data_IF_460871856657
#
_entry.id   IF_460871856657
#
_cell.length_a   1.000
_cell.length_b   1.000
_cell.length_c   1.000
_cell.angle_alpha   90.00
_cell.angle_beta   90.00
_cell.angle_gamma   90.00
#
_symmetry.space_group_name_H-M   'P 1'
#
loop_
_entity.id
_entity.type
_entity.pdbx_description
1 polymer ?
#
# COMPACT_ATOMS: atom_id res chain seq x y z
N UNK A 1 -3.19 -4.81 -7.35
CA UNK A 1 -2.95 -6.05 -8.11
C UNK A 1 -4.10 -6.91 -9.08
N UNK A 2 -3.55 -7.61 -9.41
CA UNK A 2 -4.93 -8.15 -10.58
C UNK A 2 -5.25 -9.68 -9.58
N UNK A 3 -6.64 -9.30 -9.28
CA UNK A 3 -7.26 -10.57 -9.25
C UNK A 3 -7.34 -11.87 -10.23
N UNK A 4 -7.56 -12.98 -9.26
CA UNK A 4 -7.41 -14.34 -10.11
C UNK A 4 -8.71 -14.29 -11.20
N UNK A 5 -9.79 -14.11 -10.84
CA UNK A 5 -10.86 -13.92 -11.91
C UNK A 5 -10.43 -12.98 -12.73
N UNK A 6 -9.83 -11.92 -12.70
CA UNK A 6 -10.24 -11.21 -13.80
C UNK A 6 -9.79 -11.64 -15.13
N UNK A 7 -10.43 -11.35 -16.29
CA UNK A 7 -10.45 -11.83 -17.95
C UNK A 7 -10.08 -10.55 -18.75
N UNK A 8 -9.74 -9.58 -18.03
CA UNK A 8 -9.40 -8.35 -18.71
C UNK A 8 -8.73 -6.74 -17.81
N UNK A 9 -7.50 -7.17 -18.22
CA UNK A 9 -6.25 -6.15 -17.04
C UNK A 9 -7.45 -4.74 -17.28
N UNK A 10 -8.49 -4.46 -18.30
CA UNK A 10 -9.26 -3.30 -18.14
C UNK A 10 -10.35 -2.71 -17.03
N UNK A 11 -10.58 -3.89 -16.08
CA UNK A 11 -11.59 -4.04 -15.76
C UNK A 11 -10.85 -4.07 -14.23
N UNK A 12 -9.48 -4.41 -14.11
CA UNK A 12 -8.85 -3.79 -12.36
C UNK A 12 -9.02 -2.67 -12.53
N UNK A 13 -9.65 -2.02 -11.11
CA UNK A 13 -10.19 -1.11 -10.91
C UNK A 13 -9.62 -0.63 -8.88
N UNK A 14 -8.79 -0.08 -8.86
CA UNK A 14 -8.72 0.57 -7.29
C UNK A 14 -8.12 -0.79 -6.19
N UNK A 15 -7.28 -1.09 -6.83
CA UNK A 15 -6.17 -2.29 -6.07
C UNK A 15 -4.96 -2.03 -6.38
N UNK A 16 -4.50 -0.90 -6.12
CA UNK A 16 -3.02 -0.33 -6.13
C UNK A 16 -3.25 -0.04 -4.76
N UNK A 17 -4.13 -0.34 -4.02
CA UNK A 17 -4.17 0.14 -2.42
C UNK A 17 -4.84 -1.00 -1.63
N UNK A 18 -4.32 -1.70 -0.22
CA UNK A 18 -5.22 -2.54 0.25
C UNK A 18 -4.81 -2.16 1.75
N UNK A 19 -6.19 -2.23 2.43
CA UNK A 19 -6.43 -1.95 3.47
C UNK A 19 -6.08 -3.21 4.42
N UNK A 20 -5.22 -3.09 5.35
CA UNK A 20 -4.61 -4.06 6.08
C UNK A 20 -5.88 -4.69 7.10
N UNK A 21 -7.02 -4.17 7.62
CA UNK A 21 -7.76 -4.58 8.50
C UNK A 21 -8.89 -5.38 7.67
N UNK A 22 -8.76 -5.65 6.10
CA UNK A 22 -9.38 -6.72 5.50
C UNK A 22 -8.61 -7.57 4.20
N UNK A 23 -7.65 -7.15 4.67
CA UNK A 23 -6.05 -7.51 3.32
C UNK A 23 -6.11 -9.34 3.36
N UNK A 24 -6.52 -9.91 4.61
CA UNK A 24 -6.68 -11.30 4.62
C UNK A 24 -7.90 -11.79 4.22
N UNK A 25 -8.85 -11.24 4.13
CA UNK A 25 -10.35 -11.78 3.70
C UNK A 25 -10.42 -11.20 2.38
N UNK A 26 -10.38 -10.47 1.92
CA UNK A 26 -10.60 -9.67 0.57
C UNK A 26 -10.05 -10.74 -0.17
N UNK A 27 -10.82 -11.32 -1.64
CA UNK A 27 -10.73 -12.09 -2.64
C UNK A 27 -9.39 -11.47 -3.58
N UNK A 28 -9.16 -10.25 -3.84
CA UNK A 28 -7.94 -9.87 -4.39
C UNK A 28 -6.75 -10.21 -3.56
N UNK A 29 -6.89 -9.60 -2.40
CA UNK A 29 -5.28 -10.11 -1.67
C UNK A 29 -5.06 -10.98 -0.86
N UNK A 30 -6.06 -11.93 -0.50
CA UNK A 30 -6.03 -13.02 0.78
C UNK A 30 -5.00 -13.97 0.21
N UNK A 31 -5.13 -14.02 -1.03
CA UNK A 31 -3.94 -15.08 -1.35
C UNK A 31 -2.39 -14.84 -1.39
N UNK A 32 -1.71 -13.42 -1.39
CA UNK A 32 -0.55 -13.02 -1.25
C UNK A 32 -0.05 -13.03 0.05
N UNK A 33 -1.39 -12.69 1.06
CA UNK A 33 -1.41 -12.29 2.42
C UNK A 33 -1.28 -13.66 2.79
N UNK A 34 -1.77 -14.89 2.85
CA UNK A 34 -1.72 -16.02 3.24
C UNK A 34 -0.24 -16.81 2.99
N UNK A 35 0.51 -16.31 1.59
CA UNK A 35 1.35 -16.72 1.54
C UNK A 35 2.92 -15.95 1.76
N UNK A 36 2.58 -14.99 2.12
CA UNK A 36 3.72 -13.87 2.83
C UNK A 36 4.35 -13.35 1.34
N UNK A 37 3.61 -13.17 0.39
CA UNK A 37 4.16 -12.64 -0.80
C UNK A 37 4.46 -11.04 -0.55
N UNK A 38 5.70 -10.75 0.22
CA UNK A 38 5.74 -9.10 0.71
C UNK A 38 6.56 -8.84 -0.67
N UNK A 39 6.69 -7.31 -0.14
CA UNK A 39 7.65 -6.90 -1.24
C UNK A 39 7.45 -5.18 -1.21
N UNK A 40 8.62 -4.58 -1.11
CA UNK A 40 9.40 -3.09 -0.66
C UNK A 40 8.82 -2.41 -2.37
N UNK A 41 7.93 -1.46 -1.99
CA UNK A 41 7.77 -0.66 -3.53
C UNK A 41 8.40 0.79 -2.83
N UNK A 42 9.85 0.81 -3.48
CA UNK A 42 10.45 2.09 -3.91
C UNK A 42 9.73 3.47 -4.35
N UNK A 43 9.90 4.36 -3.71
CA UNK A 43 9.64 6.01 -4.03
C UNK A 43 9.86 6.90 -3.65
N UNK A 44 10.60 7.79 -4.18
CA UNK A 44 11.23 9.45 -4.02
C UNK A 44 9.86 9.60 -3.30
N UNK A 45 8.85 9.66 -3.91
CA UNK A 45 7.63 10.92 -2.86
C UNK A 45 5.64 9.79 -3.43
N UNK A 46 5.08 10.51 -2.62
CA UNK A 46 3.80 9.45 -3.20
C UNK A 46 3.34 11.43 -2.99
N UNK A 47 1.85 11.30 -3.52
CA UNK A 47 0.85 12.54 -3.62
C UNK A 47 -0.24 12.35 -2.70
N UNK A 48 -0.47 12.95 -1.86
CA UNK A 48 -2.31 13.28 -1.62
C UNK A 48 -2.78 14.78 -1.49
N UNK A 49 -3.81 14.60 -1.98
CA UNK A 49 -4.81 15.42 -2.00
C UNK A 49 -5.19 16.46 -0.93
N UNK A 50 -4.45 17.57 -0.70
CA UNK A 50 -4.94 18.42 0.08
C UNK A 50 -5.93 19.40 0.20
N UNK A 51 -7.02 19.21 0.97
CA UNK A 51 -8.24 20.34 0.99
C UNK A 51 -8.34 21.10 2.14
N UNK A 52 -7.53 21.67 2.74
CA UNK A 52 -7.51 22.25 3.75
C UNK A 52 -8.10 23.65 3.33
N UNK A 53 -7.50 24.28 1.91
CA UNK A 53 -7.92 25.23 1.64
C UNK A 53 -9.07 25.24 0.68
N UNK A 54 -10.48 24.35 1.11
CA UNK A 54 -11.35 24.11 0.32
C UNK A 54 -11.27 23.58 -1.29
N UNK A 55 -10.02 23.32 -1.75
CA UNK A 55 -10.12 22.87 -3.17
C UNK A 55 -9.09 21.35 -3.32
N UNK A 56 -8.65 20.72 -3.86
CA UNK A 56 -7.69 19.23 -3.87
C UNK A 56 -6.21 20.16 -4.74
N UNK A 57 -5.16 20.52 -3.61
CA UNK A 57 -3.78 20.60 -4.25
C UNK A 57 -3.05 19.30 -3.98
N UNK A 58 -2.72 19.36 -4.81
CA UNK A 58 -1.99 18.15 -4.67
C UNK A 58 -0.42 18.12 -3.71
N UNK A 59 -0.49 17.77 -3.09
CA UNK A 59 1.21 17.56 -2.19
C UNK A 59 1.69 16.44 -2.32
N UNK A 60 3.03 16.92 -2.45
CA UNK A 60 4.40 16.07 -2.63
C UNK A 60 4.48 15.67 -1.02
N UNK A 61 4.28 13.96 -0.63
CA UNK A 61 4.86 13.49 0.63
C UNK A 61 6.35 12.86 0.31
N UNK A 62 7.80 13.34 0.95
CA UNK A 62 9.07 12.48 0.82
C UNK A 62 9.54 12.56 2.49
N UNK A 63 10.52 11.63 2.57
CA UNK A 63 11.35 12.02 3.41
C UNK A 63 12.40 12.90 3.55
N UNK A 64 12.73 13.83 4.82
CA UNK A 64 12.95 14.68 4.84
C UNK A 64 14.91 14.20 4.48
N UNK A 65 15.27 13.32 4.66
CA UNK A 65 16.54 12.74 3.96
C UNK A 65 16.67 12.85 2.65
N UNK A 66 15.61 13.08 1.95
CA UNK A 66 15.88 12.92 0.87
C UNK A 66 16.37 11.61 -0.35
N UNK A 67 16.10 10.47 0.67
CA UNK A 67 16.16 9.12 0.03
C UNK A 67 14.81 8.78 0.01
N UNK A 68 15.07 7.70 -0.96
CA UNK A 68 13.79 6.78 -1.34
C UNK A 68 13.24 6.10 -0.02
N UNK A 69 11.98 6.09 0.11
CA UNK A 69 10.92 5.08 0.79
C UNK A 69 10.69 4.11 0.52
N UNK A 70 10.55 2.53 1.15
CA UNK A 70 10.32 1.63 1.25
C UNK A 70 8.73 1.64 1.73
N UNK A 71 7.62 1.36 0.81
CA UNK A 71 6.41 1.11 0.98
C UNK A 71 6.34 -0.64 0.89
N UNK A 72 5.61 -0.74 1.82
CA UNK A 72 5.14 -1.81 2.21
C UNK A 72 4.34 -2.57 1.58
N UNK A 73 4.61 -3.31 0.69
CA UNK A 73 3.52 -3.95 -0.29
C UNK A 73 2.98 -5.36 -0.57
N UNK A 74 2.01 -5.68 -0.91
CA UNK A 74 2.11 -7.09 -1.44
C UNK A 74 2.25 -7.44 -3.15
N UNK A 75 2.34 -8.64 -3.41
CA UNK A 75 2.80 -9.03 -4.83
C UNK A 75 2.06 -10.28 -4.96
N UNK A 76 1.45 -10.81 -6.50
CA UNK A 76 0.92 -11.87 -6.78
C UNK A 76 1.01 -12.23 -7.92
N UNK A 77 1.17 -13.06 -8.90
CA UNK A 77 1.14 -13.45 -10.26
C UNK A 77 -0.63 -13.88 -10.90
N UNK A 78 -0.94 -13.30 -12.01
CA UNK A 78 -1.65 -13.65 -12.97
C UNK A 78 -1.62 -13.60 -13.82
N UNK A 79 -2.22 -15.25 -14.57
CA UNK A 79 -1.79 -15.49 -15.90
C UNK A 79 -3.39 -14.71 -16.78
N UNK A 80 -2.71 -14.50 -18.03
CA UNK A 80 -3.67 -13.92 -18.85
C UNK A 80 -4.58 -15.51 -19.69
N UNK A 81 -6.13 -14.87 -20.32
CA UNK A 81 -6.46 -15.35 -21.16
C UNK A 81 -5.30 -16.69 -21.89
N UNK A 82 -4.75 -15.94 -22.29
CA UNK A 82 -3.90 -16.47 -23.58
C UNK A 82 -2.01 -16.58 -23.04
N UNK A 83 -2.61 -16.94 -21.43
CA UNK A 83 -0.99 -17.38 -21.09
C UNK A 83 -0.09 -16.65 -21.07
N UNK A 84 0.19 -15.72 -20.92
CA UNK A 84 1.37 -14.39 -20.58
C UNK A 84 0.48 -14.66 -18.61
N UNK A 85 2.21 -14.28 -18.03
CA UNK A 85 2.51 -14.18 -17.09
C UNK A 85 2.73 -12.75 -16.48
N UNK A 86 1.87 -12.23 -15.62
CA UNK A 86 1.61 -10.73 -15.17
C UNK A 86 1.91 -10.81 -13.74
N UNK A 87 3.15 -10.00 -13.28
CA UNK A 87 3.22 -9.95 -11.78
C UNK A 87 2.59 -8.40 -11.74
N UNK A 88 1.59 -8.22 -10.22
CA UNK A 88 1.46 -7.23 -9.86
C UNK A 88 1.74 -6.94 -8.40
N UNK A 89 1.32 -5.71 -7.92
CA UNK A 89 1.56 -5.01 -6.73
C UNK A 89 0.54 -4.57 -6.01
N UNK A 90 0.30 -4.09 -4.86
CA UNK A 90 -0.34 -3.40 -4.14
C UNK A 90 0.22 -2.66 -3.04
N UNK A 91 0.26 -1.62 -2.68
CA UNK A 91 0.63 -0.78 -1.18
C UNK A 91 -0.47 -1.27 0.00
N UNK A 92 -0.25 -1.51 1.09
CA UNK A 92 -0.65 -2.08 2.31
C UNK A 92 -0.55 -0.50 2.88
N UNK A 93 -2.08 0.08 3.11
CA UNK A 93 -2.39 1.11 4.41
C UNK A 93 -3.20 1.24 5.45
N UNK A 94 -2.94 1.90 6.11
CA UNK A 94 -3.23 1.90 7.52
C UNK A 94 -4.20 2.73 7.89
N UNK A 95 -5.13 2.75 8.77
CA UNK A 95 -5.91 3.77 9.27
C UNK A 95 -5.02 4.78 9.71
N UNK A 96 -5.43 6.47 9.12
CA UNK A 96 -4.74 7.86 9.23
C UNK A 96 -5.54 8.47 10.27
N UNK A 97 -6.29 8.43 10.65
CA UNK A 97 -7.37 9.43 11.15
C UNK A 97 -6.61 10.37 12.40
N UNK A 98 -6.15 9.15 13.15
CA UNK A 98 -5.24 9.92 14.43
C UNK A 98 -3.39 10.25 13.91
N UNK A 99 -3.30 10.40 12.92
CA UNK A 99 -1.89 10.58 12.40
C UNK A 99 -1.65 12.46 12.26
N UNK A 100 -1.13 12.73 13.03
CA UNK A 100 -0.81 14.23 13.08
C UNK A 100 -0.30 14.82 11.73
N UNK A 101 0.01 14.17 10.34
CA UNK A 101 0.70 14.48 9.32
C UNK A 101 -0.30 14.25 8.42
N UNK A 102 -0.63 12.57 7.80
CA UNK A 102 -1.59 12.08 7.14
C UNK A 102 -2.80 12.24 7.33
N UNK A 103 -3.77 12.41 8.82
CA UNK A 103 -4.92 13.07 8.72
C UNK A 103 -5.43 14.57 8.11
N UNK A 104 -4.51 15.38 7.55
CA UNK A 104 -4.80 16.37 7.23
C UNK A 104 -5.35 16.30 5.89
N UNK A 105 -4.80 14.96 4.96
CA UNK A 105 -4.86 15.03 3.37
C UNK A 105 -6.39 14.10 3.25
N UNK A 106 -6.74 14.12 1.84
CA UNK A 106 -8.16 13.96 1.31
C UNK A 106 -9.15 14.52 1.98
N UNK A 107 -10.52 14.11 1.12
CA UNK A 107 -11.67 14.77 1.59
C UNK A 107 -11.41 15.17 3.28
N UNK A 108 -12.57 16.23 3.99
CA UNK A 108 -13.08 15.79 5.52
C UNK A 108 -13.42 14.80 5.69
N UNK A 109 -14.38 13.98 4.99
CA UNK A 109 -15.39 13.35 4.62
C UNK A 109 -15.31 12.10 4.68
N UNK A 110 -13.78 11.98 3.81
CA UNK A 110 -13.00 10.42 3.83
C UNK A 110 -12.55 9.90 4.59
N UNK A 111 -12.63 8.87 5.41
CA UNK A 111 -11.83 7.75 5.60
C UNK A 111 -10.11 8.02 5.16
N UNK A 112 -9.53 8.54 6.87
CA UNK A 112 -8.31 8.63 6.55
C UNK A 112 -7.41 7.35 6.51
N UNK A 113 -6.58 7.55 5.18
CA UNK A 113 -5.38 6.04 5.18
C UNK A 113 -4.11 7.02 4.74
N UNK A 114 -2.93 6.16 5.21
CA UNK A 114 -1.30 6.66 4.80
C UNK A 114 -1.18 5.16 4.51
N UNK A 115 0.12 5.18 3.33
CA UNK A 115 0.89 3.69 3.19
C UNK A 115 1.37 3.30 3.91
N UNK A 116 2.06 2.40 4.35
CA UNK A 116 2.77 1.65 5.53
C UNK A 116 4.42 1.88 4.89
N UNK A 117 4.92 3.13 5.81
CA UNK A 117 6.73 3.28 5.68
C UNK A 117 7.32 2.19 6.15
N UNK A 118 8.09 1.80 5.69
CA UNK A 118 9.12 0.64 6.33
C UNK A 118 10.52 2.00 6.64
N UNK A 119 10.63 1.57 8.45
CA UNK A 119 12.03 1.85 8.12
C UNK A 119 13.41 0.54 7.01
N UNK A 120 14.47 1.57 7.01
CA UNK A 120 15.40 0.90 6.13
C UNK A 120 15.83 -0.23 6.42
N UNK A 121 15.72 -0.39 7.95
CA UNK A 121 16.89 -1.63 9.12
C UNK A 121 15.43 -2.07 9.20
N UNK A 122 14.25 -2.57 8.39
CA UNK A 122 13.00 -3.32 8.19
C UNK A 122 12.57 -3.99 7.24
N UNK A 123 13.52 -3.51 6.23
CA UNK A 123 12.79 -4.21 4.47
C UNK A 123 13.64 -5.69 4.40
N UNK A 124 14.93 -6.16 5.05
CA UNK A 124 15.00 -7.70 4.96
C UNK A 124 13.36 -8.51 5.69
N UNK A 125 13.37 -7.67 6.52
CA UNK A 125 12.79 -8.49 7.89
C UNK A 125 11.33 -8.55 7.52
N UNK A 126 10.91 -7.56 6.69
CA UNK A 126 9.63 -7.44 5.94
C UNK A 126 9.29 -8.69 5.07
N UNK A 127 10.51 -8.64 4.19
CA UNK A 127 10.36 -9.39 2.96
C UNK A 127 10.63 -11.14 3.60
N UNK A 128 10.90 -11.18 4.72
CA UNK A 128 11.17 -12.57 5.03
C UNK A 128 10.28 -12.71 6.31
N UNK A 129 8.80 -11.90 6.52
CA UNK A 129 8.39 -12.02 7.46
C UNK A 129 7.21 -13.48 7.05
N UNK A 130 6.90 -14.07 8.20
CA UNK A 130 5.42 -15.04 7.78
C UNK A 130 4.40 -14.42 7.57
N UNK A 131 3.40 -14.74 7.15
CA UNK A 131 1.94 -14.14 7.15
C UNK A 131 1.63 -14.13 8.57
N UNK A 132 2.12 -15.17 9.37
CA UNK A 132 1.62 -14.68 10.51
C UNK A 132 2.00 -13.36 11.66
N UNK A 133 3.38 -12.69 11.10
CA UNK A 133 3.92 -12.13 11.67
C UNK A 133 3.66 -10.64 10.72
N UNK A 134 2.90 -10.80 9.45
CA UNK A 134 2.77 -9.45 8.24
C UNK A 134 2.17 -7.88 9.26
N UNK A 135 1.46 -8.57 10.44
CA UNK A 135 0.37 -6.98 11.24
C UNK A 135 1.74 -6.99 12.08
N UNK A 136 2.44 -7.30 12.33
CA UNK A 136 4.00 -6.66 13.21
C UNK A 136 4.43 -4.74 12.44
N UNK A 137 4.16 -5.38 10.96
CA UNK A 137 4.82 -4.02 10.38
C UNK A 137 3.82 -3.13 9.76
N UNK A 138 2.77 -2.98 10.44
CA UNK A 138 1.71 -2.63 10.29
C UNK A 138 1.44 -1.36 10.81
N UNK A 139 2.62 -0.32 10.89
CA UNK A 139 2.29 0.84 11.91
C UNK A 139 2.87 1.87 10.91
N UNK A 140 2.47 3.37 11.78
CA UNK A 140 3.08 4.47 11.23
C UNK A 140 4.16 4.72 11.03
N UNK A 141 4.70 5.40 10.06
CA UNK A 141 6.19 5.53 10.56
C UNK A 141 6.41 7.05 11.37
N UNK A 142 7.56 6.96 12.29
CA UNK A 142 7.78 7.84 12.74
C UNK A 142 7.79 9.33 12.72
N UNK A 143 7.34 10.10 12.76
CA UNK A 143 7.82 11.78 12.63
C UNK A 143 9.28 11.99 12.98
N UNK A 144 9.72 12.75 12.20
CA UNK A 144 10.69 13.51 12.83
C UNK A 144 11.00 14.79 12.44
#
# INVERSE_FOLDING_TARGET
>A
MVAPWVKDLKKVRSTYNARTETVAEKPSYRNAWSKGQHCVVPAMSFFEPDWRSGISIQTNIALSSGQPMGIAGLWDRWTSPDGELIYSFTMLTINATNHPVMNQFHRPEDEKRMVVILPEDQYDAWLEAKPSESMDFMRAYPLR
#
